data_IF_617028995967
#
_entry.id   IF_617028995967
#
_cell.length_a   1.000
_cell.length_b   1.000
_cell.length_c   1.000
_cell.angle_alpha   90.00
_cell.angle_beta   90.00
_cell.angle_gamma   90.00
#
_symmetry.space_group_name_H-M   'P 1'
#
loop_
_entity.id
_entity.type
_entity.pdbx_description
1 polymer ?
#
# COMPACT_ATOMS: atom_id res chain seq x y z
N UNK A 1 -21.16 -38.99 -7.28
CA UNK A 1 -20.91 -38.25 -8.57
C UNK A 1 -20.27 -37.45 -8.04
N UNK A 2 -18.81 -37.33 -8.79
CA UNK A 2 -17.35 -36.39 -9.03
C UNK A 2 -18.11 -35.12 -8.82
N UNK A 3 -17.62 -33.68 -8.20
CA UNK A 3 -18.21 -32.44 -8.51
C UNK A 3 -17.67 -32.06 -10.02
N UNK A 4 -16.50 -32.40 -10.46
CA UNK A 4 -15.78 -32.00 -11.86
C UNK A 4 -16.63 -32.73 -13.34
N UNK A 5 -17.59 -33.97 -12.77
CA UNK A 5 -18.53 -34.29 -13.70
C UNK A 5 -19.44 -33.53 -14.22
N UNK A 6 -20.15 -32.68 -13.22
CA UNK A 6 -20.81 -32.43 -13.39
C UNK A 6 -20.71 -31.10 -14.45
N UNK A 7 -19.45 -30.51 -14.56
CA UNK A 7 -18.60 -29.70 -15.42
C UNK A 7 -19.15 -29.95 -16.98
N UNK A 8 -18.85 -31.25 -17.13
CA UNK A 8 -18.42 -32.14 -18.56
C UNK A 8 -20.25 -32.32 -19.57
N UNK A 9 -20.91 -32.41 -17.86
CA UNK A 9 -22.52 -32.44 -18.11
C UNK A 9 -22.65 -30.91 -18.65
N UNK A 10 -22.36 -30.05 -17.71
CA UNK A 10 -22.64 -28.47 -18.52
C UNK A 10 -22.27 -27.91 -19.76
N UNK A 11 -20.77 -28.89 -20.12
CA UNK A 11 -20.92 -28.33 -21.51
C UNK A 11 -21.61 -29.25 -22.55
N UNK A 12 -22.02 -30.59 -22.46
CA UNK A 12 -22.39 -31.34 -23.07
C UNK A 12 -23.85 -30.40 -23.26
N UNK A 13 -24.60 -29.69 -22.38
CA UNK A 13 -25.68 -29.23 -22.21
C UNK A 13 -25.51 -27.74 -22.97
N UNK A 14 -24.50 -26.76 -22.83
CA UNK A 14 -24.56 -25.51 -23.13
C UNK A 14 -23.92 -25.87 -24.64
N UNK A 15 -23.34 -26.51 -25.15
CA UNK A 15 -23.46 -26.86 -26.74
C UNK A 15 -24.37 -27.89 -27.32
N UNK A 16 -24.94 -28.60 -26.70
CA UNK A 16 -25.92 -29.20 -27.12
C UNK A 16 -25.95 -30.50 -27.58
N UNK A 17 -24.85 -30.94 -26.92
CA UNK A 17 -23.90 -32.07 -27.73
C UNK A 17 -24.49 -33.84 -27.29
N UNK A 18 -24.79 -34.27 -28.41
CA UNK A 18 -25.71 -35.49 -28.15
C UNK A 18 -25.30 -36.84 -27.34
N UNK A 19 -24.13 -36.45 -27.73
CA UNK A 19 -22.64 -37.82 -26.91
C UNK A 19 -21.62 -37.71 -25.84
N UNK A 20 -20.99 -38.26 -25.54
CA UNK A 20 -19.86 -38.59 -24.62
C UNK A 20 -18.99 -38.30 -25.73
N UNK A 21 -19.04 -38.53 -27.21
CA UNK A 21 -17.91 -38.68 -28.34
C UNK A 21 -17.86 -37.09 -28.90
N UNK A 22 -18.75 -36.70 -29.24
CA UNK A 22 -19.23 -35.04 -29.62
C UNK A 22 -18.80 -34.36 -28.04
N UNK A 23 -18.66 -34.65 -26.90
CA UNK A 23 -17.80 -33.87 -26.03
C UNK A 23 -16.68 -33.64 -25.79
N UNK A 24 -15.55 -35.27 -26.26
CA UNK A 24 -14.28 -35.39 -26.37
C UNK A 24 -13.85 -34.80 -27.34
N UNK A 25 -14.63 -34.42 -28.64
CA UNK A 25 -14.43 -33.92 -29.78
C UNK A 25 -13.90 -32.31 -29.24
N UNK A 26 -15.30 -31.96 -29.07
CA UNK A 26 -15.16 -30.14 -28.11
C UNK A 26 -13.70 -29.89 -27.83
N UNK A 27 -13.67 -31.17 -26.54
CA UNK A 27 -12.42 -30.84 -25.40
C UNK A 27 -11.10 -30.81 -25.93
N UNK A 28 -11.36 -31.76 -27.36
CA UNK A 28 -9.83 -32.28 -27.83
C UNK A 28 -9.34 -33.12 -26.86
N UNK A 29 -10.17 -34.02 -26.24
CA UNK A 29 -9.73 -35.58 -26.10
C UNK A 29 -10.44 -36.63 -25.94
N UNK A 30 -9.36 -37.93 -25.70
CA UNK A 30 -9.86 -39.25 -26.42
C UNK A 30 -11.30 -39.31 -25.71
N UNK A 31 -12.26 -40.01 -26.27
CA UNK A 31 -13.97 -40.20 -26.23
C UNK A 31 -13.65 -41.23 -24.80
N UNK A 32 -12.73 -42.50 -24.36
CA UNK A 32 -12.76 -43.18 -23.22
C UNK A 32 -12.17 -42.44 -22.07
N UNK A 33 -11.49 -41.09 -22.14
CA UNK A 33 -10.82 -40.28 -21.58
C UNK A 33 -11.97 -39.30 -20.69
N UNK A 34 -13.18 -38.84 -21.73
CA UNK A 34 -14.42 -38.39 -21.58
C UNK A 34 -15.11 -38.68 -20.50
N UNK A 35 -15.68 -40.09 -21.24
CA UNK A 35 -16.02 -41.43 -20.11
C UNK A 35 -15.78 -41.35 -19.08
N UNK A 36 -14.77 -41.78 -18.62
CA UNK A 36 -13.67 -42.20 -17.12
C UNK A 36 -14.02 -40.54 -16.64
N UNK A 37 -14.26 -39.55 -16.66
CA UNK A 37 -14.32 -38.41 -16.17
C UNK A 37 -15.79 -38.18 -16.22
N UNK A 38 -16.41 -38.06 -16.92
CA UNK A 38 -18.07 -38.25 -16.63
C UNK A 38 -18.78 -39.15 -15.50
N UNK A 39 -17.68 -40.42 -15.30
CA UNK A 39 -18.18 -41.51 -14.29
C UNK A 39 -17.78 -41.29 -12.93
N UNK A 40 -16.76 -40.25 -12.97
CA UNK A 40 -15.90 -39.54 -11.73
C UNK A 40 -15.15 -40.38 -11.61
N UNK A 41 -14.42 -41.42 -12.53
CA UNK A 41 -13.55 -42.19 -12.49
C UNK A 41 -12.12 -42.08 -12.37
N UNK A 42 -11.69 -40.92 -13.24
CA UNK A 42 -10.28 -39.84 -13.43
C UNK A 42 -10.88 -38.25 -13.37
N UNK A 43 -9.95 -37.88 -12.41
CA UNK A 43 -9.66 -36.23 -12.69
C UNK A 43 -9.12 -35.88 -13.94
N UNK A 44 -9.79 -34.77 -14.25
CA UNK A 44 -9.16 -33.78 -15.17
C UNK A 44 -7.75 -33.50 -15.02
N UNK A 45 -6.57 -33.34 -16.05
CA UNK A 45 -5.66 -32.59 -15.53
C UNK A 45 -5.91 -30.88 -15.85
N UNK A 46 -4.76 -29.78 -15.24
CA UNK A 46 -4.93 -28.70 -15.06
C UNK A 46 -5.43 -27.99 -16.59
N UNK A 47 -4.70 -28.41 -17.45
CA UNK A 47 -4.89 -27.88 -19.31
C UNK A 47 -6.53 -28.09 -19.51
N UNK A 48 -6.62 -29.37 -18.90
CA UNK A 48 -8.80 -29.34 -19.19
C UNK A 48 -9.77 -28.77 -18.71
N UNK A 49 -8.98 -28.80 -17.10
CA UNK A 49 -9.83 -27.73 -16.57
C UNK A 49 -10.22 -26.25 -16.45
N UNK A 50 -8.73 -25.83 -17.47
CA UNK A 50 -8.89 -24.36 -18.19
C UNK A 50 -9.48 -24.17 -19.32
N UNK A 51 -9.25 -25.38 -19.83
CA UNK A 51 -10.41 -25.70 -20.53
C UNK A 51 -12.07 -25.74 -21.05
N UNK A 52 -12.22 -26.45 -20.22
CA UNK A 52 -13.52 -26.51 -19.74
C UNK A 52 -13.93 -25.22 -19.28
N UNK A 53 -13.05 -24.65 -18.39
CA UNK A 53 -13.92 -23.90 -17.67
C UNK A 53 -13.86 -21.63 -18.84
N UNK A 54 -13.22 -22.03 -19.66
CA UNK A 54 -13.30 -21.11 -20.79
C UNK A 54 -14.39 -21.62 -22.04
N UNK A 55 -14.97 -23.02 -21.94
CA UNK A 55 -15.96 -23.27 -22.84
C UNK A 55 -17.48 -22.73 -22.09
N UNK A 56 -17.35 -22.75 -20.49
CA UNK A 56 -18.45 -22.58 -19.51
C UNK A 56 -18.13 -21.11 -18.92
N UNK A 57 -17.75 -20.22 -19.55
CA UNK A 57 -17.73 -18.66 -19.26
C UNK A 57 -17.32 -18.59 -18.08
N UNK A 58 -16.77 -19.69 -17.33
CA UNK A 58 -16.44 -20.14 -15.38
C UNK A 58 -14.89 -19.35 -15.24
N UNK A 59 -14.62 -19.13 -14.16
CA UNK A 59 -13.32 -19.00 -13.57
C UNK A 59 -12.79 -20.23 -13.56
N UNK A 60 -11.47 -20.33 -14.22
CA UNK A 60 -10.52 -21.30 -14.34
C UNK A 60 -9.81 -22.14 -13.33
N UNK A 61 -9.55 -20.87 -11.75
CA UNK A 61 -9.82 -21.00 -10.54
C UNK A 61 -10.41 -22.04 -9.91
N UNK A 62 -11.77 -22.26 -10.20
CA UNK A 62 -12.76 -22.65 -9.40
C UNK A 62 -12.30 -23.80 -9.41
N UNK A 63 -12.66 -24.17 -10.95
CA UNK A 63 -12.33 -25.77 -11.37
C UNK A 63 -11.20 -26.16 -11.23
N UNK A 64 -10.20 -26.00 -11.29
CA UNK A 64 -8.89 -26.08 -10.46
C UNK A 64 -8.79 -26.53 -9.00
N UNK A 65 -9.39 -25.90 -8.47
CA UNK A 65 -9.57 -26.65 -7.01
C UNK A 65 -10.75 -27.71 -6.48
N UNK A 66 -11.84 -26.91 -7.21
CA UNK A 66 -12.56 -28.50 -7.81
C UNK A 66 -11.77 -30.04 -7.67
N UNK A 67 -11.37 -29.96 -8.95
CA UNK A 67 -10.17 -31.37 -9.72
C UNK A 67 -9.36 -31.67 -8.35
N UNK A 68 -8.80 -30.41 -7.66
CA UNK A 68 -7.62 -31.18 -6.84
C UNK A 68 -8.57 -31.24 -5.17
N UNK A 69 -9.41 -30.74 -5.04
CA UNK A 69 -10.80 -31.42 -3.88
C UNK A 69 -11.09 -32.71 -4.32
N UNK A 70 -11.55 -33.33 -5.34
CA UNK A 70 -11.17 -34.26 -5.83
C UNK A 70 -10.63 -35.45 -6.04
N UNK A 71 -9.32 -35.21 -5.98
CA UNK A 71 -8.04 -35.99 -5.72
C UNK A 71 -7.82 -36.18 -4.08
N UNK A 72 -7.33 -35.54 -3.51
CA UNK A 72 -7.54 -35.31 -2.14
C UNK A 72 -8.11 -36.77 -1.16
N UNK A 73 -7.16 -37.03 -0.37
CA UNK A 73 -7.25 -38.06 0.99
C UNK A 73 -8.73 -37.21 1.42
N UNK A 74 -9.49 -37.88 1.99
CA UNK A 74 -11.02 -37.40 2.73
C UNK A 74 -10.19 -36.56 4.07
N UNK A 75 -9.48 -36.80 4.67
CA UNK A 75 -8.80 -35.96 5.79
C UNK A 75 -8.06 -34.34 5.48
N UNK A 76 -7.92 -34.36 3.79
CA UNK A 76 -7.69 -32.98 3.09
C UNK A 76 -8.47 -32.35 2.64
N UNK A 77 -10.28 -33.22 2.24
CA UNK A 77 -11.05 -32.69 1.37
C UNK A 77 -11.30 -31.05 1.72
N UNK A 78 -12.00 -31.27 3.76
CA UNK A 78 -12.16 -29.84 4.29
C UNK A 78 -11.03 -28.50 3.82
N UNK A 79 -9.76 -28.79 3.62
CA UNK A 79 -8.71 -27.52 3.31
C UNK A 79 -9.29 -27.01 2.07
N UNK A 80 -9.47 -27.95 1.53
CA UNK A 80 -9.79 -27.60 -0.16
C UNK A 80 -11.49 -27.36 -0.14
N UNK A 81 -12.26 -27.55 0.28
CA UNK A 81 -13.39 -26.95 0.65
C UNK A 81 -13.16 -25.27 1.05
N UNK A 82 -12.82 -25.47 2.54
CA UNK A 82 -12.02 -23.35 2.86
C UNK A 82 -11.41 -23.21 1.57
N UNK A 83 -10.99 -22.97 0.74
CA UNK A 83 -10.06 -23.03 -0.17
C UNK A 83 -11.40 -22.26 -1.66
N UNK A 84 -12.27 -23.47 -1.94
CA UNK A 84 -13.26 -23.29 -2.55
C UNK A 84 -13.76 -22.34 -2.34
N UNK A 85 -14.78 -22.08 -0.93
CA UNK A 85 -15.64 -21.28 -0.49
C UNK A 85 -14.42 -19.75 -0.21
N UNK A 86 -13.52 -19.51 -0.26
CA UNK A 86 -12.67 -18.22 -0.01
C UNK A 86 -12.79 -17.72 -1.66
N UNK A 87 -12.26 -18.56 -3.07
CA UNK A 87 -12.65 -18.56 -3.56
C UNK A 87 -13.84 -17.80 -4.60
N UNK A 88 -14.49 -18.54 -4.08
CA UNK A 88 -16.07 -17.95 -4.20
C UNK A 88 -16.82 -16.85 -4.10
N UNK A 89 -16.10 -16.38 -2.68
CA UNK A 89 -16.91 -15.38 -1.60
C UNK A 89 -15.85 -14.37 -2.44
N UNK A 90 -14.36 -14.37 -2.96
CA UNK A 90 -13.96 -13.11 -3.64
C UNK A 90 -14.56 -12.91 -4.94
N UNK A 91 -15.21 -14.20 -6.12
CA UNK A 91 -15.41 -13.74 -6.91
C UNK A 91 -17.19 -13.27 -6.84
N UNK A 92 -18.01 -14.01 -5.71
CA UNK A 92 -19.33 -13.42 -5.70
C UNK A 92 -19.52 -12.45 -4.67
N UNK A 93 -18.86 -11.57 -4.19
CA UNK A 93 -19.28 -10.71 -2.96
C UNK A 93 -20.58 -10.20 -2.76
N UNK A 94 -21.68 -10.50 -2.81
CA UNK A 94 -22.98 -9.97 -2.73
C UNK A 94 -23.09 -8.40 -2.70
N UNK A 95 -23.36 -8.14 -3.50
CA UNK A 95 -23.39 -6.23 -3.27
C UNK A 95 -24.01 -5.93 -2.09
N UNK A 96 -24.62 -6.40 -1.63
CA UNK A 96 -25.32 -6.29 -0.01
C UNK A 96 -25.46 -8.05 0.71
N UNK A 97 -24.12 -8.42 1.11
CA UNK A 97 -24.36 -9.69 1.98
C UNK A 97 -24.66 -9.01 3.48
N UNK A 98 -25.85 -10.29 4.06
CA UNK A 98 -25.58 -9.78 4.99
C UNK A 98 -24.52 -9.88 6.63
N UNK A 99 -23.88 -10.98 5.99
CA UNK A 99 -22.26 -10.74 6.78
C UNK A 99 -21.16 -11.79 5.75
N UNK A 100 -20.15 -10.43 5.65
CA UNK A 100 -18.61 -10.62 5.53
C UNK A 100 -18.19 -10.90 6.44
N UNK A 101 -16.74 -11.96 6.72
CA UNK A 101 -15.74 -12.11 7.82
C UNK A 101 -14.87 -10.70 7.53
N UNK A 102 -14.69 -10.07 8.63
CA UNK A 102 -13.82 -9.10 8.24
C UNK A 102 -12.33 -8.77 7.60
N UNK A 103 -11.66 -10.29 7.81
CA UNK A 103 -10.67 -10.49 7.17
C UNK A 103 -11.05 -10.64 5.69
N UNK A 104 -12.10 -11.15 5.16
CA UNK A 104 -12.13 -11.31 3.86
C UNK A 104 -12.68 -9.96 2.84
N UNK A 105 -13.75 -9.04 4.01
CA UNK A 105 -13.88 -7.56 3.35
C UNK A 105 -12.39 -6.82 3.35
N UNK A 106 -11.92 -6.95 4.17
CA UNK A 106 -10.44 -6.19 3.45
C UNK A 106 -9.72 -6.96 2.11
N UNK A 107 -9.64 -7.81 2.44
CA UNK A 107 -9.02 -8.29 0.96
C UNK A 107 -9.77 -7.87 -0.17
N UNK A 108 -11.28 -8.01 0.26
CA UNK A 108 -11.95 -7.17 -1.18
C UNK A 108 -11.75 -6.22 -1.61
N UNK A 109 -11.72 -5.30 -0.46
CA UNK A 109 -11.69 -4.02 -0.16
C UNK A 109 -10.62 -3.32 -1.38
N UNK A 110 -8.99 -4.15 -0.43
CA UNK A 110 -7.57 -4.24 -1.30
C UNK A 110 -7.90 -4.49 -2.99
N UNK A 111 -8.26 -5.96 -2.83
CA UNK A 111 -8.29 -6.01 -4.37
C UNK A 111 -9.39 -4.78 -5.26
N UNK A 112 -10.08 -4.36 -5.00
CA UNK A 112 -10.85 -3.38 -5.92
C UNK A 112 -10.15 -1.80 -6.05
N UNK A 113 -9.38 -1.82 -4.84
CA UNK A 113 -8.00 -0.52 -4.40
C UNK A 113 -6.62 -0.52 -5.67
N UNK A 114 -6.68 -2.07 -5.94
CA UNK A 114 -5.60 -2.18 -6.91
C UNK A 114 -6.17 -2.53 -8.09
N UNK A 115 -7.22 -2.49 -8.53
CA UNK A 115 -8.00 -2.31 -9.59
C UNK A 115 -7.87 -1.08 -10.29
N UNK A 116 -7.88 0.10 -8.88
CA UNK A 116 -7.92 1.65 -9.13
C UNK A 116 -6.69 2.42 -9.19
N UNK A 117 -5.78 1.40 -9.00
CA UNK A 117 -3.83 1.43 -8.69
C UNK A 117 -3.84 2.84 -7.49
N UNK A 118 -4.64 2.70 -6.14
CA UNK A 118 -4.26 3.22 -5.56
C UNK A 118 -4.75 2.43 -4.12
N UNK A 119 -4.18 2.11 -2.83
CA UNK A 119 -5.06 1.83 -1.99
C UNK A 119 -4.70 2.51 -0.79
N UNK A 120 -6.03 2.91 0.38
CA UNK A 120 -6.22 3.50 1.59
C UNK A 120 -6.29 2.86 2.72
N UNK A 121 -5.29 2.97 3.56
CA UNK A 121 -5.05 2.53 4.99
C UNK A 121 -6.15 3.36 5.99
N UNK A 122 -6.42 3.00 7.02
CA UNK A 122 -6.88 3.67 8.27
C UNK A 122 -5.82 3.56 9.47
N UNK A 123 -5.95 4.52 10.55
CA UNK A 123 -5.68 4.05 12.13
C UNK A 123 -3.96 3.57 12.22
N UNK A 124 -4.09 2.04 12.73
CA UNK A 124 -2.69 1.68 12.99
C UNK A 124 -1.98 1.00 11.53
N UNK A 125 -2.81 0.48 10.63
CA UNK A 125 -2.60 -0.03 9.41
C UNK A 125 -1.64 1.22 8.50
N UNK A 126 -2.08 2.49 8.55
CA UNK A 126 -1.78 3.49 7.77
C UNK A 126 -0.36 3.79 8.64
N UNK A 127 0.28 3.57 9.22
CA UNK A 127 1.17 3.42 10.42
C UNK A 127 2.10 2.08 9.80
N UNK A 128 1.76 1.19 10.28
CA UNK A 128 2.11 0.10 9.84
C UNK A 128 2.88 -0.52 7.90
N UNK A 129 2.00 0.32 6.89
CA UNK A 129 2.27 0.24 5.85
C UNK A 129 3.42 1.30 5.27
N UNK A 130 3.45 2.80 5.83
CA UNK A 130 4.58 3.59 5.82
C UNK A 130 6.19 2.76 6.13
N UNK A 131 5.81 2.79 7.23
CA UNK A 131 6.93 1.38 7.35
C UNK A 131 7.46 0.27 6.43
N UNK A 132 6.63 -0.16 6.28
CA UNK A 132 6.47 -2.13 5.28
C UNK A 132 7.07 -1.15 4.05
N UNK A 133 6.79 0.18 3.54
CA UNK A 133 7.14 0.60 2.36
C UNK A 133 8.64 0.85 2.33
N UNK A 134 9.40 1.55 3.55
CA UNK A 134 10.27 1.32 3.58
C UNK A 134 10.99 0.18 3.64
N UNK A 135 11.20 -0.92 3.84
CA UNK A 135 11.51 -1.96 3.75
C UNK A 135 11.54 -2.71 2.33
N UNK A 136 10.48 -2.77 1.49
CA UNK A 136 10.71 -2.72 0.19
C UNK A 136 11.31 -1.84 -0.42
N UNK A 137 11.83 -0.58 -0.80
CA UNK A 137 12.16 0.29 -1.54
C UNK A 137 13.89 -0.37 -2.19
N UNK A 138 13.97 -0.10 -3.09
CA UNK A 138 15.51 -0.27 -3.57
C UNK A 138 16.23 0.34 -4.05
N UNK A 139 15.67 1.47 -4.53
CA UNK A 139 17.34 2.75 -5.13
C UNK A 139 16.73 3.89 -4.19
N UNK A 140 15.81 4.14 -4.11
CA UNK A 140 15.45 5.84 -3.26
C UNK A 140 14.33 5.92 -2.66
N UNK A 141 14.41 7.67 -1.89
CA UNK A 141 12.96 7.78 -0.88
C UNK A 141 13.14 9.13 -1.24
N UNK A 142 12.10 9.97 -1.54
CA UNK A 142 12.28 11.63 -1.52
C UNK A 142 10.68 11.70 -1.00
N UNK A 143 10.86 12.16 -0.10
CA UNK A 143 9.99 12.78 1.22
C UNK A 143 10.11 14.11 1.61
N UNK A 144 8.50 14.44 1.87
CA UNK A 144 8.17 15.94 1.98
C UNK A 144 7.62 16.06 3.48
N UNK A 145 7.85 16.26 4.36
CA UNK A 145 7.45 16.67 5.61
C UNK A 145 6.95 17.77 6.62
N UNK A 146 5.80 18.50 6.28
CA UNK A 146 5.31 19.70 7.24
C UNK A 146 5.16 19.04 8.92
N UNK A 147 4.49 17.86 8.69
CA UNK A 147 4.09 17.45 10.01
C UNK A 147 5.22 16.02 10.71
N UNK A 148 6.44 16.86 10.73
CA UNK A 148 8.31 16.17 11.43
C UNK A 148 8.10 15.39 12.65
N UNK A 149 7.01 16.20 13.86
CA UNK A 149 7.18 15.78 14.81
C UNK A 149 6.89 14.17 15.16
N UNK A 150 5.94 13.60 14.65
CA UNK A 150 5.53 12.05 14.31
C UNK A 150 7.17 11.49 14.58
N UNK A 151 7.96 12.11 14.13
CA UNK A 151 9.30 11.04 14.38
C UNK A 151 9.69 11.53 15.46
N UNK A 152 9.44 11.87 16.41
CA UNK A 152 9.88 12.57 17.88
C UNK A 152 10.07 11.06 18.72
N UNK A 153 11.15 11.24 19.04
CA UNK A 153 11.01 9.65 20.38
C UNK A 153 9.81 9.55 21.22
N UNK A 154 8.63 8.55 21.29
CA UNK A 154 7.52 7.99 22.00
C UNK A 154 6.45 8.62 20.71
N UNK A 155 6.42 9.11 19.70
CA UNK A 155 5.70 9.34 18.70
C UNK A 155 5.29 8.49 17.69
N UNK A 156 3.98 8.01 17.30
CA UNK A 156 4.04 6.72 16.60
C UNK A 156 4.65 6.22 15.19
N UNK A 157 5.47 7.27 14.49
CA UNK A 157 6.86 6.32 13.52
C UNK A 157 7.94 6.19 14.27
N UNK A 158 8.62 6.50 15.47
CA UNK A 158 9.58 6.41 16.24
C UNK A 158 9.23 5.15 16.95
N UNK A 159 10.22 3.95 17.39
CA UNK A 159 11.31 3.81 16.81
C UNK A 159 11.32 3.43 15.34
N UNK A 160 10.29 2.34 14.93
CA UNK A 160 10.18 1.73 13.85
C UNK A 160 10.87 2.08 12.41
N UNK A 161 9.95 3.46 12.34
CA UNK A 161 10.41 3.87 10.79
C UNK A 161 11.75 4.66 10.47
N UNK A 162 12.35 4.99 12.20
CA UNK A 162 13.84 5.26 11.99
C UNK A 162 14.49 3.80 12.08
N UNK A 163 14.86 2.77 12.42
CA UNK A 163 14.85 1.61 12.32
C UNK A 163 14.94 1.11 10.44
N UNK A 164 13.57 1.73 10.20
CA UNK A 164 13.25 0.88 8.62
C UNK A 164 14.65 1.41 8.10
N UNK A 165 14.40 3.30 7.99
CA UNK A 165 15.09 4.14 7.38
C UNK A 165 17.17 3.62 7.53
N UNK A 166 16.95 3.42 8.55
CA UNK A 166 18.35 2.54 9.07
C UNK A 166 18.83 1.61 8.11
N UNK A 167 18.17 0.35 8.17
CA UNK A 167 18.46 -0.70 6.79
C UNK A 167 18.45 -0.41 5.62
N UNK A 168 17.21 0.67 5.36
CA UNK A 168 17.13 0.82 4.02
C UNK A 168 18.36 1.50 3.75
N UNK A 169 18.85 2.09 4.14
CA UNK A 169 20.65 3.15 3.91
C UNK A 169 21.49 1.82 4.18
N UNK A 170 21.58 1.21 4.89
CA UNK A 170 22.50 -0.01 4.64
C UNK A 170 22.42 -0.65 3.30
N UNK A 171 20.99 -1.16 2.85
CA UNK A 171 20.71 -1.84 1.64
C UNK A 171 21.42 -1.18 0.22
N UNK A 172 21.86 0.38 0.78
CA UNK A 172 22.57 1.62 -0.20
C UNK A 172 21.05 2.09 -1.23
N UNK A 173 20.12 2.11 -0.31
CA UNK A 173 18.91 2.85 -0.77
C UNK A 173 19.45 4.75 -0.57
N UNK A 174 19.41 5.26 -1.61
CA UNK A 174 19.39 7.12 -1.11
C UNK A 174 17.84 7.61 -0.86
N UNK A 175 17.93 8.13 0.11
CA UNK A 175 16.98 9.03 1.13
C UNK A 175 17.31 10.11 1.16
N UNK A 176 16.32 10.98 1.09
CA UNK A 176 16.59 12.60 0.48
C UNK A 176 15.20 12.77 1.50
N UNK A 177 15.21 13.99 2.56
CA UNK A 177 14.08 14.17 3.72
C UNK A 177 13.81 15.98 3.76
N UNK A 178 12.90 16.22 3.15
CA UNK A 178 12.47 17.95 3.61
C UNK A 178 11.96 17.88 4.39
N UNK A 179 12.30 18.43 5.60
CA UNK A 179 11.38 19.28 6.87
C UNK A 179 11.50 20.84 6.28
N UNK A 180 9.18 20.74 6.56
CA UNK A 180 9.16 22.07 6.20
C UNK A 180 8.74 22.62 7.58
N UNK A 181 9.09 23.73 8.23
CA UNK A 181 9.39 24.14 9.80
C UNK A 181 8.11 25.50 9.38
N UNK A 182 7.51 25.39 10.25
CA UNK A 182 7.11 27.07 10.20
C UNK A 182 7.06 27.89 11.21
N UNK A 183 6.93 29.40 10.94
CA UNK A 183 7.19 30.57 12.05
C UNK A 183 6.69 29.94 13.57
N UNK A 184 5.51 29.04 13.47
CA UNK A 184 5.39 29.38 15.08
C UNK A 184 5.97 28.21 15.98
N UNK A 185 6.58 27.65 15.16
CA UNK A 185 7.30 25.94 15.41
C UNK A 185 8.89 26.51 16.03
N UNK A 186 9.17 27.15 14.86
CA UNK A 186 10.28 27.77 14.93
C UNK A 186 10.63 28.89 16.28
N UNK A 187 9.42 29.66 16.39
CA UNK A 187 9.63 30.51 17.75
C UNK A 187 9.52 30.15 19.19
N UNK A 188 9.65 28.68 19.10
CA UNK A 188 9.29 27.98 20.39
C UNK A 188 10.81 27.11 20.40
N UNK A 189 11.32 27.54 21.25
CA UNK A 189 12.59 27.14 21.83
C UNK A 189 12.68 25.94 22.04
N UNK A 190 11.92 25.04 22.38
CA UNK A 190 11.66 23.63 23.04
C UNK A 190 11.43 23.05 21.91
N UNK A 191 10.31 23.54 20.77
CA UNK A 191 10.46 23.13 19.40
C UNK A 191 11.81 22.97 18.01
N UNK A 192 12.25 24.01 18.59
CA UNK A 192 13.73 23.92 17.54
C UNK A 192 14.70 22.95 18.68
N UNK A 193 14.68 22.68 19.35
CA UNK A 193 15.15 21.61 19.69
C UNK A 193 14.86 20.13 19.56
N UNK A 194 14.05 19.70 19.10
CA UNK A 194 12.93 18.57 18.91
C UNK A 194 13.28 18.65 17.72
N UNK A 195 13.07 19.81 16.75
CA UNK A 195 13.38 19.39 15.39
C UNK A 195 14.43 19.21 14.90
N UNK A 196 15.90 19.87 15.56
CA UNK A 196 17.25 19.29 15.85
C UNK A 196 17.22 17.88 16.06
N UNK A 197 16.52 17.93 17.11
CA UNK A 197 17.23 16.44 17.34
C UNK A 197 16.59 15.13 16.60
N UNK A 198 15.75 15.59 15.67
CA UNK A 198 15.13 14.53 14.72
C UNK A 198 16.11 14.99 13.62
N UNK A 199 16.37 15.70 12.96
CA UNK A 199 17.32 15.92 11.78
C UNK A 199 18.80 15.10 12.61
N UNK A 200 18.82 15.87 13.69
CA UNK A 200 20.11 14.38 14.18
C UNK A 200 19.86 12.92 13.81
N UNK A 201 18.67 12.59 14.59
CA UNK A 201 18.37 11.01 14.68
C UNK A 201 18.42 10.61 13.16
N UNK A 202 17.76 11.03 12.02
CA UNK A 202 17.93 10.69 11.26
C UNK A 202 19.07 11.18 9.93
N UNK A 203 20.16 11.94 10.27
CA UNK A 203 21.07 12.10 9.55
C UNK A 203 21.91 11.00 10.07
N UNK A 204 21.95 10.48 11.12
CA UNK A 204 22.75 9.62 11.74
C UNK A 204 22.40 7.81 11.41
N UNK A 205 20.80 7.90 11.10
CA UNK A 205 20.48 7.04 10.18
C UNK A 205 20.95 6.68 8.68
N UNK A 206 22.08 7.96 8.01
CA UNK A 206 21.92 7.44 6.57
C UNK A 206 21.21 8.33 5.88
N UNK A 207 20.32 9.47 6.32
CA UNK A 207 19.27 9.88 5.65
C UNK A 207 20.10 11.60 5.06
N UNK A 208 20.13 11.84 3.80
CA UNK A 208 20.01 13.67 3.18
C UNK A 208 18.93 14.25 3.82
N UNK A 209 19.45 14.84 4.68
CA UNK A 209 18.40 15.96 5.58
C UNK A 209 18.65 17.23 4.86
N UNK A 210 16.79 18.08 4.76
CA UNK A 210 16.89 19.21 4.29
C UNK A 210 15.95 19.64 4.93
N UNK A 211 15.78 21.22 5.10
CA UNK A 211 15.15 21.94 5.70
C UNK A 211 14.42 23.12 4.82
N UNK A 212 13.50 23.75 5.31
CA UNK A 212 13.01 24.76 4.46
C UNK A 212 11.99 25.24 5.95
N UNK A 213 11.82 26.88 5.41
CA UNK A 213 10.58 27.89 6.45
C UNK A 213 9.35 28.09 5.79
N UNK A 214 8.50 27.14 6.15
CA UNK A 214 7.16 27.26 5.09
C UNK A 214 7.01 28.54 4.13
N UNK A 215 6.90 29.72 5.41
CA UNK A 215 6.86 31.35 4.53
C UNK A 215 7.29 31.69 3.66
N UNK A 216 8.75 31.17 3.86
CA UNK A 216 9.74 31.24 2.71
C UNK A 216 9.26 30.46 1.38
N UNK A 217 8.84 29.46 1.62
CA UNK A 217 8.82 28.59 0.19
C UNK A 217 7.18 28.77 -0.58
N UNK A 218 6.30 29.63 0.77
CA UNK A 218 5.12 29.75 -0.03
C UNK A 218 5.24 31.00 -1.13
N UNK A 219 6.22 31.78 -0.86
CA UNK A 219 6.57 32.50 -2.01
C UNK A 219 7.20 32.09 -3.83
N UNK A 220 7.45 30.94 -3.54
CA UNK A 220 8.08 30.01 -4.94
C UNK A 220 7.02 29.32 -5.49
N UNK A 221 6.62 29.76 -6.93
CA UNK A 221 5.83 29.26 -7.73
C UNK A 221 5.87 27.76 -7.68
N UNK A 222 6.58 27.12 -7.54
CA UNK A 222 6.48 25.54 -7.80
C UNK A 222 5.77 25.34 -6.43
N UNK A 223 6.11 25.53 -5.25
CA UNK A 223 5.77 24.74 -4.41
C UNK A 223 4.41 25.43 -3.74
N UNK A 224 4.03 26.32 -4.43
CA UNK A 224 2.07 26.64 -4.74
C UNK A 224 1.86 25.58 -5.20
N UNK A 225 2.12 25.50 -6.71
CA UNK A 225 1.46 24.60 -7.46
C UNK A 225 1.12 22.76 -6.49
N UNK A 226 2.84 23.01 -5.90
CA UNK A 226 3.02 21.30 -5.44
C UNK A 226 1.94 21.02 -4.36
N UNK A 227 1.43 22.30 -3.69
CA UNK A 227 0.70 22.50 -2.75
C UNK A 227 -0.99 22.78 -2.85
N UNK A 228 -1.16 22.96 -4.13
CA UNK A 228 -2.07 22.98 -4.82
C UNK A 228 -2.87 21.17 -5.19
N UNK A 229 -1.72 20.87 -5.61
CA UNK A 229 -1.95 19.58 -6.55
C UNK A 229 -2.06 18.80 -5.31
N UNK A 230 -1.20 18.43 -4.45
CA UNK A 230 -1.84 17.46 -3.28
C UNK A 230 -3.07 18.10 -2.75
N UNK A 231 -3.56 19.13 -2.56
CA UNK A 231 -4.77 19.08 -1.38
C UNK A 231 -6.21 19.07 -2.96
N UNK A 232 -5.61 19.27 -3.88
CA UNK A 232 -6.87 18.34 -4.85
C UNK A 232 -7.43 16.71 -4.87
N UNK A 233 -6.21 16.41 -4.46
CA UNK A 233 -6.12 14.43 -3.96
C UNK A 233 -6.72 14.25 -2.73
N UNK A 234 -6.85 15.51 -1.75
CA UNK A 234 -7.57 15.33 -0.67
C UNK A 234 -6.80 14.99 0.74
N UNK A 235 -5.13 15.48 0.29
CA UNK A 235 -3.75 15.67 1.31
C UNK A 235 -4.58 16.34 2.54
N UNK A 236 -3.94 15.68 3.85
CA UNK A 236 -4.13 16.62 4.78
C UNK A 236 -3.37 18.28 4.90
N UNK A 237 -3.58 18.58 5.60
CA UNK A 237 -3.33 20.37 5.83
C UNK A 237 -1.86 20.28 6.03
N UNK A 238 -1.23 19.76 7.00
CA UNK A 238 -0.03 18.99 6.81
C UNK A 238 0.41 18.09 6.21
N UNK A 239 1.15 18.58 5.02
CA UNK A 239 1.69 17.90 4.17
C UNK A 239 2.69 16.85 4.58
N UNK A 240 2.69 15.38 4.42
CA UNK A 240 3.55 14.35 4.83
C UNK A 240 3.52 13.58 3.37
N UNK A 241 4.37 13.54 2.48
CA UNK A 241 4.60 12.91 1.21
C UNK A 241 5.97 12.35 0.98
N UNK A 242 5.79 11.02 0.63
CA UNK A 242 7.20 9.89 0.23
C UNK A 242 6.42 9.20 -1.24
N UNK A 243 8.11 9.36 -1.90
CA UNK A 243 7.81 8.71 -3.27
C UNK A 243 9.14 7.53 -2.96
N UNK A 244 8.78 6.57 -3.54
CA UNK A 244 9.54 5.34 -2.99
C UNK A 244 9.44 4.77 -4.76
N UNK A 245 11.06 4.68 -5.11
CA UNK A 245 11.49 4.13 -6.65
C UNK A 245 10.99 5.11 -7.72
N UNK A 246 10.64 6.32 -7.34
CA UNK A 246 9.98 6.37 -8.41
C UNK A 246 8.67 6.14 -8.56
N UNK A 247 8.33 4.69 -8.23
CA UNK A 247 6.70 4.28 -8.81
C UNK A 247 5.62 3.81 -7.67
N UNK A 248 5.92 4.66 -6.53
CA UNK A 248 5.23 4.19 -5.46
C UNK A 248 5.37 5.84 -4.63
N UNK A 249 4.25 6.53 -4.75
CA UNK A 249 3.93 7.53 -3.99
C UNK A 249 2.77 7.10 -2.57
N UNK A 250 2.95 7.42 -1.89
CA UNK A 250 2.04 7.58 -0.37
C UNK A 250 2.12 9.45 0.30
N UNK A 251 0.96 9.48 0.99
CA UNK A 251 0.39 10.49 1.37
C UNK A 251 -0.38 10.69 2.31
N UNK A 252 -0.27 11.44 3.71
CA UNK A 252 -1.18 11.59 4.48
C UNK A 252 -2.47 12.36 4.29
N UNK A 253 -3.37 11.71 4.24
CA UNK A 253 -5.02 12.31 3.85
C UNK A 253 -5.57 12.75 5.22
N UNK A 254 -5.46 12.46 6.18
CA UNK A 254 -5.39 13.04 7.83
C UNK A 254 -4.76 12.36 8.90
N UNK A 255 -4.44 13.29 10.10
CA UNK A 255 -4.00 12.58 11.34
C UNK A 255 -5.03 12.70 12.73
N UNK A 256 -4.74 11.96 13.48
CA UNK A 256 -5.71 11.69 14.61
C UNK A 256 -4.97 11.42 16.16
N UNK A 257 -5.26 11.81 17.11
CA UNK A 257 -4.85 11.66 18.61
C UNK A 257 -5.05 10.05 19.11
N UNK A 258 -3.89 9.78 19.46
CA UNK A 258 -4.50 8.32 20.01
C UNK A 258 -4.05 8.66 21.44
N UNK A 259 -4.44 7.62 22.32
CA UNK A 259 -4.09 8.26 23.77
C UNK A 259 -3.07 6.61 23.73
N UNK A 260 -1.63 6.87 24.58
CA UNK A 260 -1.03 5.83 24.35
C UNK A 260 -0.73 5.94 25.94
N UNK A 261 -0.84 4.47 26.35
CA UNK A 261 -0.84 3.82 28.22
C UNK A 261 -1.76 3.81 28.80
N UNK A 262 -2.36 2.17 29.51
CA UNK A 262 -2.83 2.04 29.87
C UNK A 262 -2.98 1.70 31.51
N UNK A 263 -1.62 2.56 32.29
CA UNK A 263 -1.66 2.50 33.09
C UNK A 263 -0.83 4.12 33.34
N UNK A 264 -1.50 4.83 34.33
CA UNK A 264 -0.92 6.41 34.37
C UNK A 264 -1.89 7.29 33.43
N UNK A 265 -1.59 8.87 33.47
CA UNK A 265 -2.12 9.49 32.86
C UNK A 265 -1.67 9.17 31.27
N UNK A 266 -2.90 9.16 30.59
CA UNK A 266 -2.64 9.08 28.93
C UNK A 266 -1.81 9.73 28.51
N UNK A 267 -0.65 9.44 27.87
CA UNK A 267 -0.41 10.70 26.99
C UNK A 267 -0.84 10.49 24.83
N UNK A 268 -1.30 11.61 25.19
CA UNK A 268 -2.08 11.48 23.63
C UNK A 268 -0.44 12.12 22.61
N UNK A 269 -0.62 10.63 21.21
CA UNK A 269 0.25 11.08 20.58
C UNK A 269 -0.56 11.20 19.38
N UNK A 270 0.30 11.81 18.18
CA UNK A 270 -0.02 11.77 16.96
C UNK A 270 -0.33 10.56 16.03
N UNK A 271 -1.26 10.46 15.00
CA UNK A 271 -0.98 9.36 14.11
C UNK A 271 -1.37 9.50 12.81
N UNK A 272 -0.60 9.21 11.79
CA UNK A 272 -1.74 9.32 10.41
C UNK A 272 -3.06 8.18 10.77
N UNK A 273 -3.49 8.88 10.67
CA UNK A 273 -5.21 8.21 10.49
C UNK A 273 -5.25 7.87 9.57
N UNK A 274 -5.18 8.29 8.16
CA UNK A 274 -5.44 7.67 6.86
C UNK A 274 -4.34 8.55 5.91
N UNK A 275 -3.48 6.99 4.99
CA UNK A 275 -2.85 7.05 4.09
C UNK A 275 -3.42 6.62 3.26
N UNK A 276 -3.02 7.38 1.98
CA UNK A 276 -2.96 6.69 0.52
C UNK A 276 -1.32 6.58 0.23
N UNK A 277 -1.72 5.82 -0.67
CA UNK A 277 -0.69 4.89 -1.57
C UNK A 277 -1.00 4.55 -2.95
N UNK A 278 -0.28 5.32 -4.07
CA UNK A 278 -0.65 4.90 -5.47
C UNK A 278 0.65 5.11 -6.32
N UNK A 279 -0.05 4.34 -7.20
CA UNK A 279 0.96 3.82 -8.56
C UNK A 279 0.83 4.89 -9.64
N UNK A 280 0.02 5.12 -9.78
CA UNK A 280 -0.90 6.29 -10.70
C UNK A 280 0.22 7.16 -11.59
N UNK A 281 0.69 6.62 -12.89
CA UNK A 281 1.41 7.70 -13.50
C UNK A 281 1.13 9.06 -13.72
N UNK A 282 0.20 10.11 -13.62
CA UNK A 282 -0.03 10.73 -13.47
C UNK A 282 -0.23 11.57 -12.30
N UNK A 283 -0.70 10.55 -11.57
CA UNK A 283 -0.49 11.40 -9.64
C UNK A 283 1.66 11.10 -9.53
N UNK A 284 2.06 10.32 -9.64
CA UNK A 284 3.47 10.25 -9.40
C UNK A 284 4.46 11.56 -10.31
N UNK A 285 3.88 11.84 -11.80
CA UNK A 285 4.33 12.75 -12.16
C UNK A 285 4.10 14.25 -11.71
N UNK A 286 2.82 14.33 -11.74
CA UNK A 286 2.31 16.08 -10.93
C UNK A 286 2.59 15.72 -9.36
N UNK A 287 2.82 15.22 -8.81
CA UNK A 287 3.06 14.99 -7.07
C UNK A 287 4.48 14.67 -6.80
N UNK A 288 5.27 14.48 -7.65
CA UNK A 288 6.74 14.51 -7.58
C UNK A 288 7.76 15.27 -6.64
N UNK A 289 7.85 14.99 -5.00
CA UNK A 289 8.58 16.11 -4.71
C UNK A 289 9.63 16.27 -5.31
N UNK A 290 10.37 15.65 -6.02
CA UNK A 290 12.00 15.50 -6.43
C UNK A 290 12.40 17.13 -6.86
N UNK A 291 11.38 18.15 -7.08
CA UNK A 291 12.01 19.36 -7.92
C UNK A 291 11.81 20.06 -6.46
N UNK A 292 11.84 20.01 -5.40
CA UNK A 292 11.48 21.03 -4.66
C UNK A 292 12.78 21.20 -3.54
N UNK A 293 13.86 19.73 -3.72
CA UNK A 293 15.02 19.56 -3.54
C UNK A 293 16.38 20.47 -4.01
N UNK A 294 16.29 21.14 -5.02
CA UNK A 294 16.60 21.65 -6.21
C UNK A 294 16.48 23.05 -5.55
N UNK A 295 15.31 23.48 -5.24
CA UNK A 295 15.13 24.76 -4.80
C UNK A 295 15.94 25.68 -3.52
N UNK A 296 17.47 25.77 -4.00
CA UNK A 296 18.78 26.14 -3.39
C UNK A 296 18.55 27.20 -2.61
N UNK A 297 17.55 28.55 -3.19
CA UNK A 297 17.44 29.61 -2.53
C UNK A 297 16.02 29.15 -1.28
N UNK A 298 15.64 28.07 -1.16
CA UNK A 298 14.72 27.89 -0.16
C UNK A 298 14.74 26.99 0.42
N UNK A 299 15.81 26.03 0.69
CA UNK A 299 16.06 24.62 0.76
C UNK A 299 17.12 24.63 0.93
N UNK A 300 17.61 23.98 2.57
CA UNK A 300 18.70 24.09 2.86
C UNK A 300 19.23 23.03 3.31
N UNK A 301 20.45 22.30 2.63
CA UNK A 301 20.83 20.68 3.01
C UNK A 301 21.30 21.14 4.71
N UNK A 302 20.86 20.82 5.62
CA UNK A 302 20.71 19.64 7.17
C UNK A 302 22.67 19.81 7.44
N UNK A 303 23.21 20.29 8.00
CA UNK A 303 24.59 19.51 8.17
C UNK A 303 24.98 19.72 9.37
N UNK A 304 24.59 20.59 10.39
CA UNK A 304 24.69 20.31 11.93
C UNK A 304 23.65 21.39 12.59
N UNK A 305 23.67 21.12 13.57
CA UNK A 305 23.00 22.17 14.42
C UNK A 305 23.09 23.60 14.89
N UNK A 306 24.79 23.96 14.44
CA UNK A 306 24.99 25.47 14.36
C UNK A 306 24.70 26.22 13.00
N UNK A 307 24.76 25.45 11.52
CA UNK A 307 24.59 25.61 10.28
C UNK A 307 22.63 26.01 10.44
N UNK A 308 21.70 25.14 10.97
CA UNK A 308 20.41 25.46 10.86
C UNK A 308 20.15 26.50 12.18
N UNK A 309 20.69 26.76 13.31
CA UNK A 309 20.16 28.07 13.96
C UNK A 309 20.88 29.41 13.19
N UNK A 310 21.64 29.13 12.52
CA UNK A 310 22.56 30.20 11.75
C UNK A 310 20.91 30.87 10.59
N UNK A 311 20.35 29.96 9.84
CA UNK A 311 19.49 29.71 8.80
C UNK A 311 18.46 30.56 9.77
N UNK A 312 17.96 29.89 10.37
CA UNK A 312 16.86 30.39 11.73
C UNK A 312 17.40 31.74 11.95
N UNK A 313 17.70 32.01 12.93
CA UNK A 313 18.32 33.71 12.67
C UNK A 313 18.32 34.73 11.95
N UNK A 314 18.51 34.32 10.71
CA UNK A 314 17.95 35.26 9.21
C UNK A 314 16.65 35.06 8.74
N UNK A 315 15.92 34.00 9.11
CA UNK A 315 14.46 33.81 8.92
C UNK A 315 13.81 34.59 10.06
N UNK A 316 14.58 34.76 10.79
CA UNK A 316 13.85 35.59 12.31
C UNK A 316 13.91 36.71 12.09
N UNK A 317 15.09 37.25 11.31
CA UNK A 317 14.86 38.91 11.14
C UNK A 317 14.41 39.23 9.80
N UNK A 318 14.59 38.57 8.80
CA UNK A 318 14.19 38.71 7.24
C UNK A 318 12.28 38.74 8.02
N UNK A 319 11.73 38.06 8.86
CA UNK A 319 10.33 38.36 8.75
C UNK A 319 9.59 39.09 10.08
N UNK A 320 10.77 39.90 11.01
CA UNK A 320 10.39 40.51 12.01
C UNK A 320 10.23 42.15 11.27
#
# INVERSE_FOLDING_TARGET
MSDISKYLESVKERFALSSDYAVAKKLGIAQPEANLIRRGLKIPKPELCIKIAKLLDKNPVELLLIAQKDKAPSSAKEYWTLALTAVDVMLHVPKNPKYIPRKVEAIGRELRQLETQTLTYEGAEANAEAVRLVQTAEQSIDAVMERWNIWKKGEALYPNYLLANQEAAKRGVRIRRLLVLTREQMEQEPVVHDAIQVMDDQQRAGIDIFFAFREELERAPTFQRFEEDYRSQGAARDLNAAIFDGEILIFSQSYGQVQLGVVGPPTPITMINQLEITWKPDLLRDLDPAPLFDMTRYVFEYKDPRAFRGELARFKKAVA
#
